data_IF_012991725194
#
_entry.id   IF_012991725194
#
_cell.length_a   1.000
_cell.length_b   1.000
_cell.length_c   1.000
_cell.angle_alpha   90.00
_cell.angle_beta   90.00
_cell.angle_gamma   90.00
#
_symmetry.space_group_name_H-M   'P 1'
#
loop_
_entity.id
_entity.type
_entity.pdbx_description
1 polymer ?
#
# COMPACT_ATOMS: atom_id res chain seq x y z
N UNK A 1 -7.51 75.62 -12.66
CA UNK A 1 -7.25 74.35 -13.70
C UNK A 1 -6.26 73.93 -13.15
N UNK A 2 -6.45 72.54 -12.75
CA UNK A 2 -6.06 71.04 -11.94
C UNK A 2 -5.68 70.31 -13.63
N UNK A 3 -4.80 69.89 -13.26
CA UNK A 3 -4.00 69.08 -14.51
C UNK A 3 -3.91 67.81 -14.19
N UNK A 4 -4.86 67.05 -14.92
CA UNK A 4 -4.87 65.92 -14.67
C UNK A 4 -3.74 65.01 -15.56
N UNK A 5 -2.89 64.35 -14.92
CA UNK A 5 -1.56 63.54 -15.29
C UNK A 5 -2.50 61.81 -15.94
N UNK A 6 -2.18 61.65 -17.23
CA UNK A 6 -2.83 60.44 -17.40
C UNK A 6 -1.16 59.60 -16.92
N UNK A 7 -1.57 58.49 -16.44
CA UNK A 7 -0.64 57.66 -16.25
C UNK A 7 -0.65 56.23 -17.70
N UNK A 8 -0.02 56.41 -18.70
CA UNK A 8 0.07 54.53 -19.27
C UNK A 8 0.56 53.57 -18.88
N UNK A 9 -0.18 52.75 -17.88
CA UNK A 9 0.38 51.25 -17.99
C UNK A 9 1.03 50.75 -18.50
N UNK A 10 2.14 50.33 -18.90
CA UNK A 10 2.63 49.91 -20.26
C UNK A 10 2.89 48.35 -19.21
N UNK A 11 1.69 47.54 -20.07
CA UNK A 11 2.06 46.64 -19.86
C UNK A 11 2.81 45.89 -21.07
N UNK A 12 4.34 45.15 -20.08
CA UNK A 12 5.05 44.45 -20.50
C UNK A 12 4.73 43.23 -20.30
N UNK A 13 4.37 42.90 -21.31
CA UNK A 13 4.28 41.40 -22.05
C UNK A 13 5.58 40.76 -21.81
N UNK A 14 5.41 40.01 -20.47
CA UNK A 14 7.38 39.19 -20.16
C UNK A 14 6.95 37.71 -21.18
N UNK A 15 7.18 37.17 -22.14
CA UNK A 15 7.35 36.41 -22.72
C UNK A 15 7.77 34.96 -21.64
N UNK A 16 6.52 34.25 -21.26
CA UNK A 16 6.62 33.24 -20.08
C UNK A 16 7.39 32.23 -21.08
N UNK A 17 9.10 31.58 -20.05
CA UNK A 17 9.49 31.10 -21.00
C UNK A 17 8.74 29.32 -20.74
N UNK A 18 8.07 28.74 -21.45
CA UNK A 18 7.39 27.61 -21.71
C UNK A 18 8.37 26.71 -21.68
N UNK A 19 8.96 26.34 -20.08
CA UNK A 19 9.70 25.23 -19.64
C UNK A 19 9.11 24.07 -20.21
N UNK A 20 9.51 23.68 -21.29
CA UNK A 20 8.76 22.62 -21.70
C UNK A 20 8.90 21.46 -20.48
N UNK A 21 8.34 20.74 -20.17
CA UNK A 21 7.87 19.75 -19.63
C UNK A 21 9.01 18.73 -19.66
N UNK A 22 9.50 18.05 -18.92
CA UNK A 22 10.82 17.08 -19.27
C UNK A 22 10.74 15.57 -18.90
N UNK A 23 9.98 15.33 -20.28
CA UNK A 23 9.57 13.96 -20.63
C UNK A 23 10.65 12.93 -19.80
N UNK A 24 10.43 11.80 -18.65
CA UNK A 24 11.18 10.80 -18.89
C UNK A 24 10.63 9.61 -19.14
N UNK A 25 11.47 8.68 -19.54
CA UNK A 25 11.18 7.53 -20.50
C UNK A 25 11.89 6.21 -19.82
N UNK A 26 10.55 5.03 -19.53
CA UNK A 26 11.28 3.85 -19.46
C UNK A 26 11.20 3.17 -20.55
N UNK A 27 11.90 1.82 -20.22
CA UNK A 27 11.72 1.05 -21.35
C UNK A 27 10.80 -0.38 -20.89
N UNK A 28 9.72 -0.66 -21.62
CA UNK A 28 8.93 -1.60 -21.36
C UNK A 28 9.82 -3.04 -20.65
N UNK A 29 10.56 -3.13 -21.15
CA UNK A 29 11.52 -4.42 -20.53
C UNK A 29 12.03 -3.87 -18.71
N UNK A 30 12.27 -2.58 -18.88
CA UNK A 30 12.64 -2.05 -17.26
C UNK A 30 11.28 -1.63 -16.42
N UNK A 31 10.34 -1.44 -17.13
CA UNK A 31 9.05 -1.37 -16.17
C UNK A 31 8.22 -2.65 -15.40
N UNK A 32 8.64 -3.72 -16.96
CA UNK A 32 8.37 -4.90 -16.05
C UNK A 32 9.29 -5.83 -14.95
N UNK A 33 10.33 -5.51 -15.21
CA UNK A 33 11.59 -5.52 -13.85
C UNK A 33 11.20 -5.22 -12.70
N UNK A 34 11.01 -3.79 -12.69
CA UNK A 34 10.48 -3.13 -11.80
C UNK A 34 8.99 -3.68 -10.93
N UNK A 35 7.67 -3.97 -11.90
CA UNK A 35 6.75 -4.46 -11.70
C UNK A 35 7.24 -5.97 -10.36
N UNK A 36 8.08 -6.52 -11.43
CA UNK A 36 8.14 -7.79 -10.65
C UNK A 36 9.16 -7.94 -9.46
N UNK A 37 9.91 -6.57 -9.54
CA UNK A 37 10.70 -6.09 -8.17
C UNK A 37 9.65 -5.86 -7.18
N UNK A 38 8.61 -5.26 -7.54
CA UNK A 38 7.19 -4.73 -6.52
C UNK A 38 6.93 -5.78 -5.81
N UNK A 39 6.12 -7.08 -6.51
CA UNK A 39 5.54 -8.70 -5.92
C UNK A 39 6.66 -8.89 -5.52
N UNK A 40 7.64 -9.35 -5.52
CA UNK A 40 8.95 -9.72 -5.31
C UNK A 40 9.63 -9.51 -3.75
N UNK A 41 9.54 -7.91 -3.80
CA UNK A 41 10.04 -7.46 -2.48
C UNK A 41 9.18 -7.18 -1.44
N UNK A 42 8.04 -7.02 -1.44
CA UNK A 42 6.98 -7.41 -0.88
C UNK A 42 7.46 -8.88 -0.10
N UNK A 43 7.30 -9.72 -1.06
CA UNK A 43 7.27 -11.06 -0.13
C UNK A 43 8.70 -11.36 0.40
N UNK A 44 9.70 -10.64 -0.19
CA UNK A 44 11.22 -10.86 0.61
C UNK A 44 10.99 -9.93 1.94
N UNK A 45 10.14 -8.96 2.14
CA UNK A 45 10.37 -8.18 3.28
C UNK A 45 9.37 -8.70 4.72
N UNK A 46 8.59 -9.38 3.94
CA UNK A 46 7.58 -10.07 4.69
C UNK A 46 7.93 -11.61 5.11
N UNK A 47 8.68 -12.14 4.25
CA UNK A 47 9.35 -13.60 4.61
C UNK A 47 10.61 -13.11 5.75
N UNK A 48 11.45 -11.99 5.80
CA UNK A 48 12.32 -11.99 6.60
C UNK A 48 12.13 -11.32 7.74
N UNK A 49 10.93 -10.69 8.15
CA UNK A 49 10.12 -10.15 8.94
C UNK A 49 9.27 -10.89 9.82
N UNK A 50 8.77 -12.00 9.12
CA UNK A 50 7.58 -12.88 9.50
C UNK A 50 8.10 -13.42 10.95
N UNK A 51 8.67 -14.42 11.06
CA UNK A 51 9.66 -15.06 12.09
C UNK A 51 9.24 -14.02 13.86
N UNK A 52 9.54 -12.68 13.17
CA UNK A 52 10.08 -11.96 14.54
C UNK A 52 8.71 -11.07 14.67
N UNK A 53 7.91 -10.89 14.02
CA UNK A 53 6.73 -10.40 14.50
C UNK A 53 6.16 -10.37 16.06
N UNK A 54 6.07 -9.58 16.79
CA UNK A 54 5.79 -9.04 18.06
C UNK A 54 7.04 -9.62 19.28
N UNK A 55 8.34 -10.14 18.45
CA UNK A 55 9.41 -10.49 19.32
C UNK A 55 10.10 -9.48 20.04
N UNK A 56 10.85 -8.68 19.15
CA UNK A 56 11.49 -7.72 19.47
C UNK A 56 10.69 -5.94 19.47
N UNK A 57 10.32 -5.50 20.65
CA UNK A 57 9.99 -4.29 20.79
C UNK A 57 11.06 -3.33 21.15
N UNK A 58 10.91 -3.26 22.31
CA UNK A 58 11.79 -2.14 23.05
C UNK A 58 13.77 -2.35 22.20
N UNK A 59 14.04 -3.76 22.63
CA UNK A 59 15.31 -3.75 21.95
C UNK A 59 15.25 -4.28 20.33
N UNK A 60 16.48 -3.78 19.66
CA UNK A 60 16.40 -4.60 18.27
C UNK A 60 16.83 -6.26 18.77
N UNK A 61 16.83 -6.71 17.18
CA UNK A 61 17.19 -8.41 17.25
C UNK A 61 18.98 -8.18 17.87
N UNK A 62 19.59 -9.10 18.72
CA UNK A 62 20.75 -9.10 18.72
C UNK A 62 21.52 -9.61 17.72
N UNK A 63 21.08 -9.86 16.50
CA UNK A 63 21.97 -10.08 15.43
C UNK A 63 21.08 -9.55 14.16
N UNK A 64 22.28 -8.85 12.98
CA UNK A 64 21.74 -8.75 12.29
C UNK A 64 20.63 -9.98 11.26
N UNK A 65 19.27 -9.45 10.25
CA UNK A 65 19.04 -10.49 10.15
C UNK A 65 19.17 -10.32 8.36
N UNK A 66 20.32 -11.01 8.12
CA UNK A 66 20.64 -11.45 6.85
C UNK A 66 20.41 -12.47 6.01
N UNK A 67 19.23 -12.82 5.71
CA UNK A 67 18.49 -14.11 5.03
C UNK A 67 17.30 -14.71 5.86
N UNK A 68 16.75 -15.76 5.29
CA UNK A 68 15.15 -16.15 5.84
C UNK A 68 15.70 -17.38 7.08
N UNK A 69 15.25 -16.62 7.72
CA UNK A 69 15.16 -17.57 9.30
C UNK A 69 13.89 -17.68 9.31
N UNK A 70 13.88 -19.70 9.86
CA UNK A 70 12.75 -20.42 10.02
C UNK A 70 13.16 -21.41 10.97
N UNK A 71 11.83 -22.55 10.93
CA UNK A 71 11.82 -23.44 12.31
C UNK A 71 13.19 -24.21 12.80
N UNK A 72 14.20 -24.51 11.71
CA UNK A 72 15.44 -24.85 12.14
C UNK A 72 16.51 -24.64 12.34
N UNK A 73 16.39 -22.91 12.56
CA UNK A 73 17.35 -21.91 13.17
C UNK A 73 17.03 -21.79 14.58
N UNK A 74 17.27 -22.69 15.71
CA UNK A 74 17.18 -22.16 17.00
C UNK A 74 18.60 -21.69 17.80
N UNK A 75 19.49 -21.30 17.15
CA UNK A 75 20.79 -20.93 17.94
C UNK A 75 20.91 -19.97 18.09
N UNK A 76 20.62 -18.46 19.21
CA UNK A 76 21.04 -17.61 19.54
C UNK A 76 20.53 -16.50 18.94
N UNK A 77 19.02 -16.94 18.39
CA UNK A 77 17.74 -15.86 18.05
C UNK A 77 16.34 -16.51 18.73
N UNK A 78 15.44 -15.50 19.15
CA UNK A 78 14.19 -15.66 19.23
C UNK A 78 13.54 -15.42 18.35
N UNK A 79 12.40 -16.35 17.96
CA UNK A 79 11.44 -15.99 17.19
C UNK A 79 10.15 -17.01 17.38
N UNK A 80 8.98 -16.66 16.52
CA UNK A 80 7.85 -17.89 16.31
C UNK A 80 8.23 -18.77 15.79
N UNK A 81 8.20 -19.78 16.42
CA UNK A 81 8.28 -21.17 15.82
C UNK A 81 7.11 -22.23 15.40
N UNK A 82 5.87 -22.00 16.20
CA UNK A 82 4.69 -22.78 16.42
C UNK A 82 3.63 -22.39 15.72
N UNK A 83 3.80 -21.70 14.51
CA UNK A 83 2.92 -21.04 13.76
C UNK A 83 3.34 -20.79 11.95
N UNK A 84 2.73 -19.90 11.28
CA UNK A 84 3.20 -20.02 9.91
C UNK A 84 4.17 -18.65 9.79
N UNK A 85 4.48 -18.33 10.79
CA UNK A 85 5.93 -16.72 10.82
C UNK A 85 6.85 -18.38 10.94
N UNK A 86 7.29 -19.06 11.33
CA UNK A 86 8.78 -19.51 11.68
C UNK A 86 8.66 -20.88 10.60
N UNK A 87 7.68 -20.98 9.68
CA UNK A 87 7.30 -21.84 8.92
C UNK A 87 7.16 -21.72 7.56
N UNK A 88 7.71 -20.40 7.25
CA UNK A 88 7.60 -20.13 5.62
C UNK A 88 8.34 -21.05 4.67
N UNK A 89 9.48 -21.64 4.59
CA UNK A 89 9.83 -22.83 4.04
C UNK A 89 9.16 -23.93 4.06
N UNK A 90 8.68 -24.38 4.83
CA UNK A 90 7.54 -25.54 5.12
C UNK A 90 6.27 -24.93 4.01
N UNK A 91 5.58 -24.12 4.00
CA UNK A 91 4.71 -23.47 3.46
C UNK A 91 5.05 -23.22 1.88
N UNK A 92 6.03 -22.68 1.75
CA UNK A 92 6.09 -22.75 0.45
C UNK A 92 6.82 -24.01 -0.78
N UNK A 93 7.23 -24.80 0.30
CA UNK A 93 7.38 -25.94 -0.26
C UNK A 93 5.86 -26.65 -0.59
N UNK A 94 5.18 -26.98 0.57
CA UNK A 94 3.79 -27.41 0.63
C UNK A 94 3.18 -26.95 -0.86
N UNK A 95 3.17 -25.63 -1.26
CA UNK A 95 2.37 -24.59 -2.18
C UNK A 95 2.97 -24.90 -3.28
N UNK A 96 4.31 -25.60 -3.55
CA UNK A 96 5.27 -25.46 -4.92
C UNK A 96 5.40 -23.83 -5.10
N UNK A 97 5.59 -23.31 -4.21
CA UNK A 97 6.18 -21.92 -4.60
C UNK A 97 5.79 -20.66 -3.21
N UNK A 98 6.62 -19.46 -3.35
CA UNK A 98 5.84 -18.70 -2.80
C UNK A 98 4.05 -18.14 -2.55
N UNK A 99 4.21 -17.89 -1.27
CA UNK A 99 2.75 -17.58 -0.97
C UNK A 99 2.65 -16.21 0.17
N UNK A 100 1.93 -15.97 0.78
CA UNK A 100 1.59 -14.59 1.50
C UNK A 100 0.95 -14.81 2.50
N UNK A 101 0.75 -13.54 3.01
CA UNK A 101 -0.64 -13.15 4.31
C UNK A 101 -0.91 -11.44 4.13
N UNK A 102 -1.78 -10.85 4.59
CA UNK A 102 -2.58 -9.99 4.35
C UNK A 102 -2.04 -8.82 4.23
N UNK A 103 -0.44 -9.26 4.22
CA UNK A 103 0.53 -7.63 3.55
C UNK A 103 0.05 -8.05 2.27
N UNK A 104 0.29 -8.82 1.52
CA UNK A 104 0.04 -9.18 -0.37
C UNK A 104 -1.34 -9.45 -0.46
N UNK A 105 -1.95 -10.35 -0.04
CA UNK A 105 -3.09 -10.66 -0.32
C UNK A 105 -4.07 -10.02 -0.39
N UNK A 106 -4.22 -8.76 0.18
CA UNK A 106 -5.30 -7.97 0.11
C UNK A 106 -5.20 -6.82 -1.32
N UNK A 107 -3.87 -6.85 -1.79
CA UNK A 107 -3.49 -6.07 -3.53
C UNK A 107 -3.81 -7.38 -4.33
N UNK A 108 -3.56 -8.65 -3.98
CA UNK A 108 -4.78 -9.63 -4.85
C UNK A 108 -5.46 -9.68 -5.02
N UNK A 109 -6.62 -9.45 -4.55
CA UNK A 109 -7.69 -8.77 -4.45
C UNK A 109 -8.37 -8.23 -4.99
N UNK A 110 -7.27 -6.53 -4.59
CA UNK A 110 -7.57 -5.30 -5.48
C UNK A 110 -7.09 -5.66 -7.34
N UNK A 111 -6.51 -6.29 -7.38
CA UNK A 111 -5.85 -6.48 -8.33
C UNK A 111 -7.10 -7.00 -9.39
N UNK A 112 -7.70 -8.37 -9.07
CA UNK A 112 -8.75 -9.28 -9.05
C UNK A 112 -10.14 -8.30 -9.15
N UNK A 113 -10.66 -7.27 -8.68
CA UNK A 113 -11.19 -6.24 -8.80
C UNK A 113 -11.10 -5.36 -9.85
N UNK A 114 -9.75 -4.78 -10.11
CA UNK A 114 -9.54 -3.93 -11.09
C UNK A 114 -9.74 -4.85 -12.91
N UNK A 115 -9.17 -6.33 -12.62
CA UNK A 115 -9.16 -7.00 -13.41
C UNK A 115 -10.88 -6.87 -14.04
N UNK A 116 -11.79 -6.99 -12.97
CA UNK A 116 -13.44 -7.27 -12.94
C UNK A 116 -14.29 -6.19 -13.68
N UNK A 117 -13.17 -4.76 -12.99
CA UNK A 117 -14.33 -3.54 -12.90
C UNK A 117 -13.39 -2.23 -13.99
N UNK A 118 -12.16 -2.52 -13.77
CA UNK A 118 -11.22 -1.93 -14.29
C UNK A 118 -10.75 -0.58 -13.41
N UNK A 119 -9.81 0.00 -13.45
CA UNK A 119 -9.33 1.34 -12.90
C UNK A 119 -9.82 2.34 -11.96
N UNK A 120 -11.08 2.46 -12.30
CA UNK A 120 -12.07 3.20 -11.78
C UNK A 120 -13.08 2.98 -10.98
N UNK A 121 -12.81 1.15 -10.03
CA UNK A 121 -13.47 0.89 -9.60
C UNK A 121 -13.54 1.45 -8.21
N UNK A 122 -15.16 1.45 -8.32
CA UNK A 122 -15.73 2.30 -7.20
C UNK A 122 -15.90 1.41 -5.70
N UNK A 123 -16.20 1.86 -4.38
CA UNK A 123 -16.12 1.41 -3.05
C UNK A 123 -17.08 0.05 -3.18
N UNK A 124 -18.02 0.54 -3.95
CA UNK A 124 -18.92 -0.95 -3.44
C UNK A 124 -18.71 -2.25 -4.30
N UNK A 125 -18.13 -1.86 -5.51
CA UNK A 125 -17.03 -2.96 -5.89
C UNK A 125 -16.02 -3.50 -4.95
N UNK A 126 -15.09 -2.80 -4.87
CA UNK A 126 -13.89 -3.25 -3.74
C UNK A 126 -14.41 -3.68 -2.48
N UNK A 127 -15.61 -3.37 -1.92
CA UNK A 127 -16.20 -3.95 -0.77
C UNK A 127 -16.60 -5.27 -0.77
N UNK A 128 -17.33 -5.55 -2.29
CA UNK A 128 -17.99 -6.80 -2.52
C UNK A 128 -16.74 -7.78 -2.96
N UNK A 129 -15.25 -7.11 -3.33
CA UNK A 129 -14.20 -8.28 -3.68
C UNK A 129 -14.09 -8.94 -2.02
N UNK A 130 -14.24 -7.44 -1.26
CA UNK A 130 -13.02 -7.97 0.00
C UNK A 130 -14.03 -9.15 1.02
N UNK A 131 -15.38 -9.03 0.84
CA UNK A 131 -16.28 -9.65 1.26
C UNK A 131 -16.27 -11.16 0.92
N UNK A 132 -16.31 -11.17 -0.58
CA UNK A 132 -16.03 -12.04 -1.09
C UNK A 132 -14.77 -12.99 -0.62
N UNK A 133 -13.82 -12.41 -0.68
CA UNK A 133 -12.18 -12.98 -0.68
C UNK A 133 -11.57 -13.03 0.29
N UNK A 134 -12.01 -11.99 1.43
CA UNK A 134 -10.77 -11.50 2.48
C UNK A 134 -11.54 -12.06 3.72
N UNK A 135 -11.37 -13.14 3.81
CA UNK A 135 -12.23 -14.04 4.97
C UNK A 135 -11.56 -14.70 6.61
N UNK A 136 -10.06 -14.85 5.95
CA UNK A 136 -9.21 -14.98 7.11
C UNK A 136 -8.07 -14.59 7.48
N UNK A 137 -7.13 -14.60 8.80
CA UNK A 137 -5.86 -14.54 8.68
C UNK A 137 -5.53 -12.62 8.26
N UNK A 138 -6.59 -11.85 8.49
CA UNK A 138 -6.27 -10.17 8.38
C UNK A 138 -6.76 -10.02 9.86
N UNK A 139 -5.94 -8.55 10.66
CA UNK A 139 -5.76 -8.23 11.25
C UNK A 139 -6.10 -6.74 11.99
N UNK A 140 -6.01 -6.27 13.15
CA UNK A 140 -6.37 -5.05 13.30
C UNK A 140 -7.58 -4.28 12.44
N UNK A 141 -6.52 -3.46 11.75
CA UNK A 141 -7.88 -2.80 11.09
C UNK A 141 -8.48 -2.82 9.54
N UNK A 142 -7.63 -4.11 9.18
CA UNK A 142 -8.14 -4.82 8.37
C UNK A 142 -9.73 -5.87 8.05
N UNK A 143 -9.44 -6.34 9.80
CA UNK A 143 -10.53 -7.19 10.15
C UNK A 143 -11.43 -6.34 10.31
N UNK A 144 -11.09 -5.12 11.18
CA UNK A 144 -12.43 -4.24 11.96
C UNK A 144 -13.35 -3.97 10.71
N UNK A 145 -12.30 -3.29 8.98
CA UNK A 145 -13.20 -2.96 8.00
C UNK A 145 -13.84 -4.07 7.55
N UNK A 146 -13.60 -4.97 7.39
CA UNK A 146 -14.09 -6.45 6.62
C UNK A 146 -15.23 -6.37 8.32
N UNK A 147 -15.84 -6.34 9.51
CA UNK A 147 -16.53 -6.99 10.49
C UNK A 147 -17.67 -5.77 9.81
N UNK A 148 -17.09 -4.82 9.90
CA UNK A 148 -18.17 -3.62 9.56
C UNK A 148 -18.80 -3.47 7.98
N UNK A 149 -18.30 -4.46 6.96
CA UNK A 149 -19.04 -4.52 5.60
C UNK A 149 -19.80 -5.58 5.66
N UNK A 150 -19.76 -6.55 6.77
CA UNK A 150 -20.48 -7.40 7.27
C UNK A 150 -21.94 -7.27 7.57
N UNK A 151 -21.95 -5.84 8.65
CA UNK A 151 -23.02 -5.08 9.22
C UNK A 151 -23.79 -4.29 7.89
N UNK A 152 -22.88 -4.38 6.71
CA UNK A 152 -23.74 -3.95 5.47
C UNK A 152 -23.13 -2.25 5.45
N UNK A 153 -22.05 -2.02 6.06
CA UNK A 153 -20.97 -0.61 5.76
C UNK A 153 -20.76 -1.08 4.19
N UNK A 154 -20.27 -0.01 3.43
CA UNK A 154 -19.39 -0.01 2.45
C UNK A 154 -18.08 1.05 2.76
N UNK A 155 -17.16 0.70 2.21
CA UNK A 155 -15.53 1.93 2.40
C UNK A 155 -16.66 3.40 1.54
N UNK A 156 -16.12 4.01 2.20
CA UNK A 156 -14.48 4.55 3.08
C UNK A 156 -15.66 4.38 4.68
N UNK A 157 -16.88 4.78 4.85
CA UNK A 157 -17.65 4.34 6.13
C UNK A 157 -16.89 2.98 7.27
N UNK A 158 -15.93 2.09 6.77
CA UNK A 158 -15.72 1.07 6.98
C UNK A 158 -14.02 1.70 7.76
N UNK A 159 -13.79 2.63 7.15
CA UNK A 159 -12.02 3.04 7.71
C UNK A 159 -12.54 4.23 8.37
N UNK A 160 -13.25 5.19 8.13
CA UNK A 160 -14.16 6.06 9.06
C UNK A 160 -13.56 6.11 10.61
N UNK A 161 -13.10 6.86 11.18
CA UNK A 161 -12.58 6.89 13.25
C UNK A 161 -13.60 6.69 13.96
N UNK A 162 -14.86 6.86 13.38
CA UNK A 162 -16.40 6.93 14.12
C UNK A 162 -16.40 5.43 14.35
N UNK A 163 -16.44 4.61 13.00
CA UNK A 163 -16.64 3.33 13.17
C UNK A 163 -15.97 2.08 13.43
N UNK A 164 -14.21 2.56 12.94
CA UNK A 164 -13.21 1.74 13.00
C UNK A 164 -12.09 2.74 14.07
N UNK A 165 -11.90 1.56 15.31
CA UNK A 165 -11.00 2.39 15.98
C UNK A 165 -9.55 2.15 15.49
N UNK A 166 -9.27 1.48 14.75
CA UNK A 166 -7.52 0.77 14.44
C UNK A 166 -7.54 2.06 13.31
N UNK A 167 -8.41 3.24 12.57
CA UNK A 167 -8.34 3.60 11.57
C UNK A 167 -6.66 4.13 11.86
N UNK A 168 -6.08 4.34 12.50
CA UNK A 168 -4.17 4.70 12.31
C UNK A 168 -3.58 3.61 12.64
N UNK A 169 -3.71 2.50 12.49
CA UNK A 169 -2.64 1.29 12.17
C UNK A 169 -2.16 1.17 10.59
N UNK A 170 -0.89 0.74 10.93
CA UNK A 170 0.07 0.29 9.97
C UNK A 170 -0.94 -0.27 8.33
N UNK A 171 -2.05 -0.76 8.86
CA UNK A 171 -2.77 -1.64 7.69
C UNK A 171 -2.91 -1.04 6.49
N UNK A 172 -3.40 0.27 6.04
CA UNK A 172 -3.45 0.76 4.72
C UNK A 172 -2.00 1.20 4.16
N UNK A 173 -0.96 1.27 4.65
CA UNK A 173 0.12 1.61 3.86
C UNK A 173 1.63 0.24 3.17
N UNK A 174 0.74 -0.76 4.02
CA UNK A 174 1.22 -1.92 3.57
C UNK A 174 0.75 -2.40 2.52
N UNK A 175 -0.60 -2.09 1.98
CA UNK A 175 -1.48 -3.03 1.24
C UNK A 175 -1.60 -1.79 0.07
N UNK A 176 -1.71 -0.70 -0.59
CA UNK A 176 -2.14 0.10 -0.95
C UNK A 176 -0.93 0.72 -2.43
N UNK A 177 -0.12 0.28 -2.06
CA UNK A 177 1.36 0.04 -3.55
C UNK A 177 0.57 -0.40 -4.57
N UNK A 178 0.10 -1.06 -4.88
CA UNK A 178 -0.41 -1.56 -6.08
C UNK A 178 -1.10 -0.19 -6.79
N UNK A 179 -1.53 0.44 -6.46
CA UNK A 179 -2.04 1.81 -7.05
C UNK A 179 -1.12 2.18 -7.57
N UNK A 180 0.14 2.60 -7.30
CA UNK A 180 1.68 3.25 -7.86
C UNK A 180 1.80 2.58 -8.98
N UNK A 181 2.00 1.17 -9.36
CA UNK A 181 2.00 0.16 -10.21
C UNK A 181 1.16 0.10 -11.19
N UNK A 182 -0.26 0.66 -11.02
CA UNK A 182 -1.17 1.02 -11.99
C UNK A 182 -0.91 2.36 -12.75
N UNK A 183 -0.22 2.82 -11.95
CA UNK A 183 0.06 4.55 -12.74
C UNK A 183 1.24 5.20 -12.25
N UNK A 184 2.16 4.00 -13.43
CA UNK A 184 3.75 4.66 -13.29
C UNK A 184 4.17 6.01 -13.60
N UNK A 185 4.90 6.71 -12.71
CA UNK A 185 5.18 7.79 -13.16
C UNK A 185 3.74 9.03 -12.69
N UNK A 186 2.39 8.56 -12.85
CA UNK A 186 1.43 9.53 -12.32
C UNK A 186 1.60 9.63 -11.10
N UNK A 187 2.68 10.47 -10.79
CA UNK A 187 2.17 10.83 -9.34
C UNK A 187 0.95 11.26 -8.69
N UNK A 188 0.59 12.10 -8.88
CA UNK A 188 -1.10 12.54 -8.39
C UNK A 188 -2.21 11.49 -9.00
N UNK A 189 -2.40 10.68 -9.23
CA UNK A 189 -3.24 9.63 -9.62
C UNK A 189 -2.89 8.77 -8.92
N UNK A 190 -1.92 7.97 -8.61
CA UNK A 190 -1.03 7.03 -7.63
C UNK A 190 -1.41 7.39 -6.57
N UNK A 191 -0.96 8.26 -5.63
CA UNK A 191 -0.92 9.43 -4.38
C UNK A 191 -2.50 9.38 -4.35
N UNK A 192 -4.07 9.67 -4.89
CA UNK A 192 -5.03 9.94 -5.32
C UNK A 192 -6.10 8.44 -4.79
N UNK A 193 -5.34 7.78 -5.36
CA UNK A 193 -5.74 6.20 -5.72
C UNK A 193 -5.26 5.41 -4.39
N UNK A 194 -3.98 5.47 -3.96
CA UNK A 194 -3.76 5.05 -2.75
C UNK A 194 -4.61 5.18 -1.43
N UNK A 195 -4.47 6.99 -1.34
CA UNK A 195 -5.19 7.10 -0.59
C UNK A 195 -7.09 7.09 -0.34
N UNK A 196 -7.58 7.26 -2.08
CA UNK A 196 -8.67 5.98 -1.83
C UNK A 196 -8.64 4.54 -1.48
N UNK A 197 -7.77 3.88 -1.44
CA UNK A 197 -7.48 2.42 -1.14
C UNK A 197 -7.24 2.37 0.27
N UNK A 198 -6.52 3.41 1.15
CA UNK A 198 -6.26 3.67 2.68
C UNK A 198 -7.44 4.14 3.60
N UNK A 199 -8.45 4.96 2.84
CA UNK A 199 -10.02 4.95 3.56
C UNK A 199 -11.12 3.60 3.46
N UNK A 200 -10.65 2.85 3.14
CA UNK A 200 -11.27 1.46 3.22
C UNK A 200 -10.77 1.19 4.85
N UNK A 201 -9.61 1.27 5.17
CA UNK A 201 -9.88 1.14 6.88
C UNK A 201 -9.19 2.10 7.76
N UNK A 202 -9.17 3.16 6.53
CA UNK A 202 -8.32 4.23 7.83
C UNK A 202 -8.69 5.47 7.62
N UNK A 203 -8.17 6.35 8.57
CA UNK A 203 -9.09 7.56 8.11
C UNK A 203 -7.76 8.83 8.47
N UNK A 204 -8.14 10.15 8.33
CA UNK A 204 -7.66 11.36 8.72
C UNK A 204 -5.68 11.33 8.25
N UNK A 205 -4.94 11.43 9.29
CA UNK A 205 -3.34 11.10 9.18
C UNK A 205 -2.91 9.51 9.28
N UNK A 206 -3.88 8.52 9.29
CA UNK A 206 -3.80 7.01 9.16
C UNK A 206 -3.49 6.89 7.48
N UNK A 207 -4.10 7.79 6.69
CA UNK A 207 -3.76 7.22 5.17
C UNK A 207 -2.38 8.41 4.64
N UNK A 208 -1.94 8.80 5.62
CA UNK A 208 -0.37 9.97 5.41
C UNK A 208 0.45 9.01 4.94
N UNK A 209 0.79 7.85 5.67
CA UNK A 209 1.55 7.07 5.41
C UNK A 209 1.86 6.26 3.76
N UNK A 210 0.34 6.12 3.54
CA UNK A 210 0.49 5.18 2.34
C UNK A 210 0.54 6.53 0.99
N UNK A 211 0.48 7.46 1.50
CA UNK A 211 0.25 8.63 0.38
C UNK A 211 1.52 9.02 0.28
N UNK A 212 2.76 9.02 1.03
CA UNK A 212 4.17 8.91 1.15
C UNK A 212 4.89 8.03 0.15
N UNK A 213 4.62 6.89 0.81
CA UNK A 213 4.96 5.63 -0.27
C UNK A 213 4.43 5.96 -1.77
N UNK A 214 2.97 5.74 -1.82
CA UNK A 214 3.04 6.15 -3.24
C UNK A 214 3.31 7.18 -3.95
N UNK A 215 3.74 8.19 -3.54
CA UNK A 215 4.38 9.31 -4.18
C UNK A 215 5.81 8.75 -4.57
N UNK A 216 6.53 7.53 -4.19
CA UNK A 216 8.02 7.33 -4.50
C UNK A 216 7.83 6.35 -5.36
N UNK A 217 6.92 5.53 -5.61
CA UNK A 217 6.83 4.91 -6.98
C UNK A 217 6.99 5.92 -8.56
#
# INVERSE_FOLDING_TARGET
MKKIACFLFLCVVIPGILVAQEFKTISKKELRTKIEGYWLGQLVGNYMGFPFEFVYNKDPAPIFIDRYYNVTDSAGIKMNHTDRRGNVNIFADALGGAWTDDDTDIEFVTLHAVEAHGLDLNYKEITAAWKKHINRFIWVSNRKARDLMEIGMVAPDTGKKENNPYWFAIDPQLVNEIWSVFYPGMVDRAVSRAEWGARITSDDWGTHPTMFYAALY
#
